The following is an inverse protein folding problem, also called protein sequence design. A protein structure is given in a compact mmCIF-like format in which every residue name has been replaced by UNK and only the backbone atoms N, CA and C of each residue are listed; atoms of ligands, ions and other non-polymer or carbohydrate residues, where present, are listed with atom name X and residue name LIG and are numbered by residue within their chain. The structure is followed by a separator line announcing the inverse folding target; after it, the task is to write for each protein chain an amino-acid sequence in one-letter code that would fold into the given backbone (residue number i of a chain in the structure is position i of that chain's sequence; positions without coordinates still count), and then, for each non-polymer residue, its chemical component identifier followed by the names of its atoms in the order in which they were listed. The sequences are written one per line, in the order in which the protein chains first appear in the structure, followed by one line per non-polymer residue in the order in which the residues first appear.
data_IF_743900430057
#
_entry.id   IF_743900430057
#
_cell.length_a   1.000
_cell.length_b   1.000
_cell.length_c   1.000
_cell.angle_alpha   90.00
_cell.angle_beta   90.00
_cell.angle_gamma   90.00
#
_symmetry.space_group_name_H-M   'P 1'
#
loop_
_entity.id
_entity.type
_entity.pdbx_description
1 polymer ?
#
# COMPACT_ATOMS: atom_id res chain seq x y z
N UNK A 1 23.84 29.71 23.50
CA UNK A 1 22.57 30.26 24.15
C UNK A 1 22.11 30.38 23.50
N UNK A 2 20.85 29.85 23.14
CA UNK A 2 19.57 29.78 22.43
C UNK A 2 18.74 28.25 22.62
N UNK A 3 18.75 27.75 23.57
CA UNK A 3 17.88 26.34 24.09
C UNK A 3 16.74 26.24 24.06
N UNK A 4 15.82 27.29 24.11
CA UNK A 4 14.77 27.49 24.07
C UNK A 4 13.76 27.98 23.07
N UNK A 5 14.34 27.99 21.71
CA UNK A 5 13.74 28.42 20.60
C UNK A 5 13.02 26.63 20.30
N UNK A 6 11.50 26.93 20.21
CA UNK A 6 11.07 25.65 19.39
C UNK A 6 11.27 25.53 17.69
N UNK A 7 11.86 24.07 18.04
CA UNK A 7 12.41 23.77 16.67
C UNK A 7 11.68 24.14 16.01
N UNK A 8 11.94 24.59 14.45
CA UNK A 8 11.40 25.06 13.16
C UNK A 8 10.78 24.14 12.99
N UNK A 9 9.23 23.83 12.81
CA UNK A 9 8.17 23.04 12.52
C UNK A 9 8.65 22.25 11.13
N UNK A 10 9.60 22.79 10.22
CA UNK A 10 10.30 22.34 9.26
C UNK A 10 11.36 21.37 9.59
N UNK A 11 12.04 21.89 10.66
CA UNK A 11 13.31 20.84 10.88
C UNK A 11 12.76 19.74 11.74
N UNK A 12 11.70 20.03 12.50
CA UNK A 12 11.04 19.08 12.83
C UNK A 12 10.61 17.72 11.79
N UNK A 13 9.89 18.26 10.85
CA UNK A 13 9.35 17.33 9.37
C UNK A 13 10.57 16.70 9.06
N UNK A 14 11.53 17.43 8.73
CA UNK A 14 13.15 17.02 8.04
C UNK A 14 13.36 15.48 8.89
N UNK A 15 13.49 16.22 10.28
CA UNK A 15 14.15 15.03 11.35
C UNK A 15 13.60 13.53 11.67
N UNK A 16 11.91 14.17 11.39
CA UNK A 16 10.47 13.06 11.65
C UNK A 16 10.94 12.13 10.32
N UNK A 17 11.42 12.92 9.27
CA UNK A 17 11.39 12.16 7.90
C UNK A 17 12.22 11.05 7.62
N UNK A 18 13.26 11.58 8.26
CA UNK A 18 14.75 10.93 8.24
C UNK A 18 14.93 9.81 9.17
N UNK A 19 14.08 9.90 10.19
CA UNK A 19 13.80 8.95 11.52
C UNK A 19 13.17 7.64 11.00
N UNK A 20 12.04 8.02 10.05
CA UNK A 20 10.82 6.86 9.13
C UNK A 20 11.85 6.32 8.60
N UNK A 21 12.44 7.07 7.80
CA UNK A 21 13.31 5.83 6.44
C UNK A 21 14.23 5.41 7.12
N UNK A 22 14.99 5.81 8.41
CA UNK A 22 15.78 4.83 9.09
C UNK A 22 15.04 3.63 9.66
N UNK A 23 14.14 3.76 10.50
CA UNK A 23 13.39 2.72 11.25
C UNK A 23 12.91 1.99 10.08
N UNK A 24 12.42 2.29 8.57
CA UNK A 24 11.95 1.53 7.34
C UNK A 24 12.93 0.43 6.94
N UNK A 25 14.34 1.19 6.79
CA UNK A 25 15.72 0.04 6.44
C UNK A 25 15.95 -0.59 7.30
N UNK A 26 15.87 -0.44 8.90
CA UNK A 26 16.29 -1.21 9.89
C UNK A 26 15.65 -2.36 10.06
N UNK A 27 14.43 -2.09 9.45
CA UNK A 27 12.99 -3.37 9.60
C UNK A 27 13.42 -4.15 8.54
N UNK A 28 13.78 -3.59 7.42
CA UNK A 28 14.19 -4.59 6.15
C UNK A 28 15.54 -5.10 6.35
N UNK A 29 16.29 -4.61 7.24
CA UNK A 29 17.99 -5.71 7.41
C UNK A 29 17.41 -6.72 8.90
N UNK A 30 16.28 -6.35 9.47
CA UNK A 30 16.31 -7.22 10.63
C UNK A 30 15.06 -8.17 9.88
N UNK A 31 14.52 -8.05 8.52
CA UNK A 31 13.79 -8.83 7.74
C UNK A 31 14.90 -10.15 7.22
N UNK A 32 16.01 -9.51 6.50
CA UNK A 32 16.95 -10.09 6.20
C UNK A 32 18.00 -10.81 7.09
N UNK A 33 17.82 -10.35 8.12
CA UNK A 33 18.90 -11.61 9.52
C UNK A 33 17.49 -12.27 9.66
N UNK A 34 16.07 -12.21 9.95
CA UNK A 34 14.97 -13.38 10.32
C UNK A 34 15.36 -14.32 9.11
N UNK A 35 15.27 -13.81 7.71
CA UNK A 35 15.70 -15.14 6.35
C UNK A 35 15.80 -15.64 6.70
N UNK A 36 17.51 -15.54 7.12
CA UNK A 36 18.72 -16.66 7.45
C UNK A 36 18.77 -17.44 8.48
N UNK A 37 18.07 -16.86 10.04
CA UNK A 37 17.46 -18.08 11.04
C UNK A 37 16.37 -18.48 10.80
N UNK A 38 15.57 -18.37 9.97
CA UNK A 38 14.82 -19.05 9.19
C UNK A 38 14.78 -20.47 8.55
N UNK A 39 16.45 -20.50 7.71
CA UNK A 39 16.62 -21.39 7.28
C UNK A 39 17.55 -22.11 7.99
N UNK A 40 18.12 -21.53 9.16
CA UNK A 40 18.92 -21.84 9.66
C UNK A 40 18.06 -23.09 11.36
N UNK A 41 17.26 -22.51 11.20
CA UNK A 41 16.30 -23.04 12.42
C UNK A 41 15.62 -24.27 11.36
N UNK A 42 14.70 -24.02 10.07
CA UNK A 42 14.47 -25.41 9.28
C UNK A 42 16.14 -26.58 9.20
N UNK A 43 16.63 -26.17 9.04
CA UNK A 43 17.71 -27.14 8.82
C UNK A 43 17.94 -27.67 10.32
N UNK A 44 18.29 -27.32 11.67
CA UNK A 44 18.30 -27.95 12.66
C UNK A 44 17.30 -28.50 13.18
N UNK A 45 15.68 -28.12 12.66
CA UNK A 45 14.86 -28.86 13.03
C UNK A 45 14.76 -30.30 12.29
N UNK A 46 15.30 -30.44 11.22
CA UNK A 46 15.19 -31.67 10.32
C UNK A 46 16.15 -32.57 10.95
N UNK A 47 17.74 -31.73 11.25
CA UNK A 47 18.43 -32.30 11.99
C UNK A 47 18.19 -33.36 12.79
N UNK A 48 17.25 -32.43 14.02
CA UNK A 48 16.67 -33.37 15.57
C UNK A 48 16.12 -34.39 15.18
N UNK A 49 14.79 -33.68 14.16
CA UNK A 49 13.61 -35.18 13.61
C UNK A 49 14.26 -36.54 12.96
N UNK A 50 15.13 -36.23 11.88
CA UNK A 50 15.91 -37.52 11.46
C UNK A 50 17.04 -37.95 12.54
N UNK A 51 17.16 -37.43 13.87
CA UNK A 51 17.66 -38.42 14.97
C UNK A 51 16.73 -38.73 15.72
N UNK A 52 15.76 -38.39 15.83
CA UNK A 52 14.31 -38.98 16.82
C UNK A 52 14.21 -37.82 17.94
N UNK A 53 15.05 -36.81 17.91
CA UNK A 53 15.07 -35.72 18.84
C UNK A 53 13.00 -34.97 19.12
N UNK A 54 12.53 -35.50 18.76
CA UNK A 54 11.12 -34.98 18.39
C UNK A 54 10.98 -33.82 19.59
N UNK A 55 11.34 -34.08 21.23
CA UNK A 55 10.81 -32.88 21.77
C UNK A 55 11.79 -31.31 21.24
N UNK A 56 13.00 -31.96 21.16
CA UNK A 56 13.93 -30.68 20.89
C UNK A 56 13.23 -30.12 19.19
N UNK A 57 13.05 -30.58 18.17
CA UNK A 57 12.23 -30.43 17.46
C UNK A 57 11.13 -29.40 17.45
N UNK A 58 10.30 -30.04 18.44
CA UNK A 58 8.78 -29.58 18.50
C UNK A 58 9.44 -27.86 19.30
N UNK A 59 10.18 -27.84 20.02
CA UNK A 59 10.65 -26.61 20.37
C UNK A 59 11.24 -25.29 19.42
N UNK A 60 11.80 -26.17 18.53
CA UNK A 60 12.38 -25.30 17.74
C UNK A 60 11.56 -24.85 16.77
N UNK A 61 10.59 -25.95 16.12
CA UNK A 61 9.54 -25.61 15.42
C UNK A 61 8.58 -24.46 16.14
N UNK A 62 8.53 -23.98 17.65
CA UNK A 62 7.57 -23.16 18.38
C UNK A 62 8.60 -21.76 17.60
N UNK A 63 10.08 -22.00 17.91
CA UNK A 63 10.68 -20.95 17.04
C UNK A 63 10.70 -20.40 16.00
N UNK A 64 10.51 -21.41 15.56
CA UNK A 64 10.28 -21.00 14.04
C UNK A 64 9.16 -20.31 13.47
N UNK A 65 7.53 -20.78 14.15
CA UNK A 65 6.43 -20.23 13.90
C UNK A 65 6.17 -18.96 14.26
N UNK A 66 7.05 -18.30 15.27
CA UNK A 66 7.26 -17.18 16.10
C UNK A 66 8.00 -16.07 15.12
N UNK A 67 9.07 -17.00 14.32
CA UNK A 67 10.21 -16.12 13.49
C UNK A 67 9.11 -15.34 12.91
N UNK A 68 8.25 -16.44 11.82
CA UNK A 68 7.07 -15.82 10.89
C UNK A 68 6.52 -15.10 11.34
N UNK A 69 5.91 -15.36 12.25
CA UNK A 69 4.91 -14.17 12.63
C UNK A 69 5.67 -13.00 12.72
N UNK A 70 6.72 -12.82 13.56
CA UNK A 70 7.61 -11.89 13.62
C UNK A 70 7.90 -11.04 12.38
N UNK A 71 7.91 -11.81 11.15
CA UNK A 71 8.79 -11.26 9.75
C UNK A 71 7.26 -10.59 9.21
N UNK A 72 6.12 -11.20 9.70
CA UNK A 72 4.92 -10.84 8.65
C UNK A 72 4.35 -9.35 9.59
N UNK A 73 4.74 -9.54 10.98
CA UNK A 73 4.77 -8.36 11.29
C UNK A 73 5.54 -6.99 10.82
N UNK A 74 6.77 -7.28 11.17
CA UNK A 74 7.62 -6.62 10.27
C UNK A 74 7.43 -5.83 9.19
N UNK A 75 6.57 -6.74 8.14
CA UNK A 75 6.45 -6.43 6.65
C UNK A 75 4.79 -5.09 7.28
N UNK A 76 4.18 -5.66 8.05
CA UNK A 76 2.92 -4.86 8.06
C UNK A 76 3.74 -3.34 8.80
N UNK A 77 4.33 -3.57 9.97
CA UNK A 77 4.73 -2.48 10.36
C UNK A 77 5.71 -1.56 9.28
N UNK A 78 6.05 -1.82 8.63
CA UNK A 78 7.21 -0.99 7.21
C UNK A 78 6.24 -0.49 6.68
N UNK A 79 5.01 -1.07 6.42
CA UNK A 79 3.53 -0.75 5.41
C UNK A 79 3.08 0.77 6.17
N UNK A 80 2.74 0.59 7.84
CA UNK A 80 2.10 1.75 8.30
C UNK A 80 3.33 2.76 8.34
N UNK A 81 4.76 2.54 8.50
CA UNK A 81 5.87 3.67 8.55
C UNK A 81 5.44 4.26 7.23
N UNK A 82 5.08 3.41 6.00
CA UNK A 82 4.60 4.05 4.76
C UNK A 82 3.65 4.48 4.81
N UNK A 83 2.96 4.30 5.36
CA UNK A 83 1.76 5.43 5.27
C UNK A 83 1.79 6.47 6.00
N UNK A 84 2.25 6.60 7.68
CA UNK A 84 2.87 7.51 8.27
C UNK A 84 3.64 8.80 7.06
N UNK A 85 4.54 8.61 6.22
CA UNK A 85 5.22 8.79 5.91
C UNK A 85 4.49 9.75 5.01
N UNK A 86 3.22 9.13 3.92
CA UNK A 86 2.52 9.48 2.87
C UNK A 86 1.68 10.68 4.08
N UNK A 87 1.16 10.19 4.90
CA UNK A 87 0.25 11.39 5.98
C UNK A 87 1.49 12.50 6.46
N UNK A 88 2.48 12.34 6.46
CA UNK A 88 3.12 13.62 6.69
C UNK A 88 3.48 14.57 5.35
N UNK A 89 3.18 13.65 4.37
CA UNK A 89 3.77 14.63 3.04
C UNK A 89 1.94 15.52 2.53
N UNK A 90 1.19 14.79 2.81
CA UNK A 90 -0.47 14.97 2.90
C UNK A 90 -0.23 16.51 3.54
N UNK A 91 -0.20 16.45 5.17
CA UNK A 91 -0.11 17.23 6.04
C UNK A 91 0.87 18.37 5.47
N UNK A 92 2.22 18.26 5.33
CA UNK A 92 2.81 18.95 4.44
C UNK A 92 2.42 20.00 3.05
N UNK A 93 1.48 19.34 2.25
CA UNK A 93 0.96 20.25 1.43
C UNK A 93 -0.29 21.10 2.04
N UNK A 94 -1.28 20.41 3.10
CA UNK A 94 -2.23 20.95 3.87
C UNK A 94 -1.13 22.37 4.16
N UNK A 95 -0.63 22.45 4.85
CA UNK A 95 0.54 23.31 5.62
C UNK A 95 1.00 24.52 4.51
N UNK A 96 1.22 23.80 2.73
CA UNK A 96 1.55 25.38 2.34
C UNK A 96 0.35 25.75 1.59
N UNK A 97 -0.76 24.66 1.33
CA UNK A 97 -1.87 25.13 0.71
C UNK A 97 -2.44 26.67 2.20
N UNK A 98 -2.36 26.32 3.60
CA UNK A 98 -2.59 27.30 4.59
C UNK A 98 -1.87 28.67 4.68
N UNK A 99 -0.61 28.22 4.35
CA UNK A 99 0.08 29.38 4.08
C UNK A 99 -0.19 30.35 2.49
N UNK A 100 -0.54 29.82 1.57
CA UNK A 100 -1.04 30.58 0.45
C UNK A 100 -2.19 31.42 0.34
N UNK A 101 -3.39 30.04 1.33
CA UNK A 101 -4.03 31.38 1.38
C UNK A 101 -4.36 32.11 2.68
N UNK A 102 -3.61 31.78 3.59
CA UNK A 102 -2.99 32.95 4.22
C UNK A 102 -2.63 34.49 3.41
N UNK A 103 -1.37 34.29 2.84
CA UNK A 103 -1.27 35.54 2.00
C UNK A 103 -2.49 35.70 1.21
N UNK A 104 -3.15 34.92 0.21
CA UNK A 104 -4.00 35.44 -0.51
C UNK A 104 -5.25 36.20 0.46
N UNK A 105 -5.51 35.43 1.63
CA UNK A 105 -6.45 36.66 2.73
C UNK A 105 -6.16 37.82 3.17
N UNK A 106 -4.62 37.93 3.14
CA UNK A 106 -4.02 39.00 2.88
C UNK A 106 -4.35 40.51 1.95
N UNK A 107 -4.10 39.68 1.06
CA UNK A 107 -3.96 40.25 -0.37
C UNK A 107 -5.16 40.97 -0.57
N UNK A 108 -6.33 39.80 -0.52
CA UNK A 108 -8.05 40.26 -0.65
C UNK A 108 -8.02 41.47 0.54
N UNK A 109 -7.46 41.04 1.97
CA UNK A 109 -8.23 42.25 2.73
C UNK A 109 -7.33 43.98 2.08
N UNK A 110 -5.82 43.65 2.02
CA UNK A 110 -5.61 45.24 0.96
C UNK A 110 -6.53 45.47 0.24
N UNK A 111 -6.72 44.78 -1.45
CA UNK A 111 -7.46 44.79 -2.08
C UNK A 111 -8.89 45.68 -1.40
N UNK A 112 -8.88 44.99 -0.71
CA UNK A 112 -10.84 45.21 -0.38
C UNK A 112 -10.63 46.74 0.61
N UNK A 113 -9.33 47.11 0.91
CA UNK A 113 -9.34 48.51 1.69
C UNK A 113 -9.12 49.60 0.35
N UNK A 114 -8.98 49.16 -0.36
CA UNK A 114 -8.57 49.97 -1.63
C UNK A 114 -9.51 49.98 -2.57
N UNK A 115 -10.76 49.25 -2.86
CA UNK A 115 -11.68 49.08 -3.40
C UNK A 115 -12.50 50.06 -3.64
N UNK A 116 -12.79 51.08 -4.29
CA UNK A 116 -13.59 52.27 -3.88
C UNK A 116 -15.21 51.34 -3.60
N UNK A 117 -15.86 51.69 -2.99
CA UNK A 117 -16.91 51.27 -2.66
C UNK A 117 -18.05 50.96 -3.98
N UNK A 118 -18.06 52.29 -4.52
CA UNK A 118 -18.75 52.81 -5.96
C UNK A 118 -18.34 51.25 -7.28
N UNK A 119 -17.35 51.15 -7.36
CA UNK A 119 -17.24 50.29 -8.71
C UNK A 119 -17.32 48.87 -8.21
N UNK A 120 -17.37 48.67 -7.12
CA UNK A 120 -17.87 47.33 -6.77
C UNK A 120 -19.72 47.37 -6.41
N UNK A 121 -20.51 48.32 -6.26
CA UNK A 121 -21.64 48.24 -6.62
C UNK A 121 -22.05 48.34 -8.22
N UNK A 122 -21.38 49.10 -9.35
CA UNK A 122 -21.37 48.53 -10.34
C UNK A 122 -21.51 47.55 -10.81
N UNK A 123 -20.17 46.30 -10.44
CA UNK A 123 -20.21 45.43 -11.10
C UNK A 123 -20.65 44.19 -10.02
N UNK A 124 -21.46 44.62 -9.26
CA UNK A 124 -22.49 43.49 -8.26
C UNK A 124 -23.44 43.29 -9.17
N UNK A 125 -23.93 44.78 -9.91
CA UNK A 125 -25.38 44.85 -10.62
C UNK A 125 -25.17 44.07 -12.15
N UNK A 126 -24.18 44.31 -12.79
CA UNK A 126 -23.83 43.19 -14.06
C UNK A 126 -23.60 41.81 -13.55
N UNK A 127 -22.59 41.42 -12.72
CA UNK A 127 -22.64 40.30 -12.28
C UNK A 127 -24.29 39.70 -11.58
N UNK A 128 -25.03 39.67 -11.08
CA UNK A 128 -26.15 39.40 -10.93
C UNK A 128 -27.39 39.19 -12.44
N UNK A 129 -26.63 39.96 -13.63
CA UNK A 129 -27.23 39.74 -14.54
C UNK A 129 -26.62 38.59 -15.31
N UNK A 130 -25.17 38.47 -15.24
CA UNK A 130 -24.41 37.19 -15.42
C UNK A 130 -24.74 35.45 -14.65
N UNK A 131 -25.07 36.00 -13.68
CA UNK A 131 -25.30 34.74 -12.93
C UNK A 131 -26.69 34.26 -12.89
N UNK A 132 -27.51 35.01 -13.12
CA UNK A 132 -29.04 34.15 -13.75
C UNK A 132 -28.83 33.58 -15.26
N UNK A 133 -28.12 33.72 -15.78
CA UNK A 133 -27.71 33.00 -17.11
C UNK A 133 -26.78 31.77 -16.82
N UNK A 134 -26.04 32.04 -15.30
CA UNK A 134 -24.82 30.98 -15.45
C UNK A 134 -25.61 29.79 -14.34
N UNK A 135 -26.38 30.39 -13.56
CA UNK A 135 -27.05 29.27 -12.73
C UNK A 135 -27.94 28.47 -13.54
N UNK A 136 -28.57 28.19 -14.61
CA UNK A 136 -29.09 27.01 -15.54
C UNK A 136 -28.09 25.99 -15.84
N UNK A 137 -26.50 25.95 -15.77
CA UNK A 137 -25.47 25.38 -15.91
C UNK A 137 -24.55 24.73 -15.32
N UNK A 138 -24.91 25.20 -13.85
CA UNK A 138 -24.37 24.87 -13.09
C UNK A 138 -24.91 23.68 -12.06
N UNK A 139 -26.41 24.18 -11.94
CA UNK A 139 -27.78 22.70 -11.77
C UNK A 139 -27.68 20.87 -12.72
N UNK A 140 -27.32 21.76 -14.13
CA UNK A 140 -26.51 20.38 -15.09
C UNK A 140 -25.64 19.84 -14.71
N UNK A 141 -24.48 20.68 -14.20
CA UNK A 141 -23.50 20.31 -14.09
C UNK A 141 -23.19 19.36 -12.79
N UNK A 142 -23.93 19.74 -11.97
CA UNK A 142 -23.85 19.25 -10.33
C UNK A 142 -24.62 17.68 -10.35
N UNK A 143 -25.49 17.50 -11.55
CA UNK A 143 -26.26 16.24 -11.14
C UNK A 143 -25.09 15.26 -12.44
N UNK A 144 -24.26 15.89 -12.98
CA UNK A 144 -23.28 14.71 -13.69
C UNK A 144 -22.08 14.87 -12.95
N UNK A 145 -21.75 15.33 -11.96
CA UNK A 145 -20.37 14.83 -11.32
C UNK A 145 -20.80 14.73 -9.49
N UNK A 146 -22.05 14.85 -9.12
CA UNK A 146 -22.47 13.53 -8.26
C UNK A 146 -22.64 12.25 -8.46
N UNK A 147 -22.67 11.90 -9.90
CA UNK A 147 -22.94 11.03 -10.51
C UNK A 147 -21.49 9.91 -10.80
N UNK A 148 -20.04 10.87 -10.54
CA UNK A 148 -19.01 9.94 -10.52
C UNK A 148 -18.62 10.09 -9.07
N UNK A 149 -18.99 10.11 -7.91
CA UNK A 149 -18.26 10.94 -6.84
C UNK A 149 -18.69 9.55 -5.95
N UNK A 150 -20.12 8.98 -5.75
CA UNK A 150 -20.52 7.50 -5.50
C UNK A 150 -19.84 6.17 -5.58
N UNK A 151 -18.88 6.63 -4.95
CA UNK A 151 -17.95 5.12 -5.40
C UNK A 151 -17.48 4.88 -3.90
N UNK A 152 -18.11 3.32 -3.14
CA UNK A 152 -17.59 3.24 -1.86
C UNK A 152 -16.73 2.25 -2.17
N UNK A 153 -15.64 2.35 -0.97
CA UNK A 153 -15.25 1.15 -0.43
C UNK A 153 -13.69 0.84 -0.56
N UNK A 154 -12.62 1.63 -0.03
CA UNK A 154 -11.35 1.39 0.37
C UNK A 154 -11.02 0.13 0.34
N UNK A 155 -11.25 -0.50 1.40
CA UNK A 155 -11.44 -2.24 1.68
C UNK A 155 -11.67 -3.40 0.73
N UNK A 156 -12.87 -2.97 0.39
CA UNK A 156 -13.06 -4.01 -1.47
C UNK A 156 -11.64 -3.57 -2.49
N UNK A 157 -11.68 -2.32 -2.52
CA UNK A 157 -10.39 -1.54 -3.63
C UNK A 157 -8.62 -2.31 -2.86
N UNK A 158 -8.36 -2.71 -2.14
CA UNK A 158 -7.16 -3.22 -1.31
C UNK A 158 -7.67 -4.43 -1.62
N UNK A 159 -8.53 -5.39 -1.74
CA UNK A 159 -8.40 -6.80 -2.42
C UNK A 159 -8.75 -6.90 -3.77
N UNK A 160 -9.61 -6.61 -4.54
CA UNK A 160 -9.22 -6.07 -5.55
C UNK A 160 -8.00 -5.90 -6.32
N UNK A 161 -7.56 -4.80 -5.69
CA UNK A 161 -6.34 -4.57 -6.24
C UNK A 161 -4.85 -5.42 -5.88
N UNK A 162 -4.99 -6.65 -4.50
CA UNK A 162 -4.03 -7.93 -4.46
C UNK A 162 -4.03 -8.63 -5.48
N UNK A 163 -5.69 -8.67 -5.53
CA UNK A 163 -5.96 -10.33 -7.07
C UNK A 163 -5.67 -9.83 -8.19
N UNK A 164 -6.08 -8.41 -8.38
CA UNK A 164 -5.58 -8.23 -10.09
C UNK A 164 -4.23 -8.20 -10.41
N UNK A 165 -3.25 -7.95 -8.73
CA UNK A 165 -1.89 -7.73 -8.86
C UNK A 165 -1.17 -9.71 -9.03
N UNK A 166 -2.07 -10.88 -8.17
CA UNK A 166 -2.20 -11.76 -8.26
C UNK A 166 -2.05 -12.67 -9.82
N UNK A 167 -3.47 -11.48 -10.45
CA UNK A 167 -3.75 -12.19 -11.75
C UNK A 167 -2.66 -11.86 -12.66
N UNK A 168 -2.57 -11.03 -12.83
CA UNK A 168 -0.66 -10.76 -13.40
C UNK A 168 0.52 -11.24 -13.60
N UNK A 169 0.88 -11.69 -12.45
CA UNK A 169 1.42 -12.59 -12.22
C UNK A 169 1.34 -13.77 -12.54
N UNK A 170 0.74 -14.67 -12.09
CA UNK A 170 0.30 -15.66 -13.13
C UNK A 170 0.02 -15.88 -14.26
N UNK A 171 -0.26 -14.65 -15.03
CA UNK A 171 -0.55 -14.19 -16.79
C UNK A 171 0.79 -14.55 -17.35
N UNK A 172 1.71 -14.15 -16.45
CA UNK A 172 3.43 -13.34 -16.67
C UNK A 172 4.31 -14.93 -15.97
N UNK A 173 3.55 -15.98 -15.00
CA UNK A 173 3.95 -17.02 -15.09
C UNK A 173 4.17 -18.14 -16.23
N UNK A 174 2.67 -17.92 -16.61
CA UNK A 174 2.16 -18.68 -17.70
C UNK A 174 2.84 -18.55 -19.02
N UNK A 175 2.99 -17.23 -19.28
CA UNK A 175 3.60 -16.67 -20.61
C UNK A 175 5.13 -17.05 -20.64
N UNK A 176 5.99 -16.62 -19.49
CA UNK A 176 7.59 -17.71 -19.25
C UNK A 176 7.17 -18.97 -19.67
N UNK A 177 6.55 -19.82 -18.88
CA UNK A 177 6.30 -21.29 -19.27
C UNK A 177 6.07 -21.57 -20.49
N UNK A 178 5.23 -20.87 -21.09
CA UNK A 178 4.96 -20.71 -22.79
C UNK A 178 5.98 -20.61 -23.77
N UNK A 179 6.79 -19.99 -22.99
CA UNK A 179 8.05 -19.19 -24.04
C UNK A 179 9.20 -20.31 -23.46
N UNK A 180 9.38 -21.14 -22.73
CA UNK A 180 10.43 -22.02 -22.53
C UNK A 180 10.86 -22.83 -23.55
N UNK A 181 11.52 -23.03 -24.50
CA UNK A 181 11.48 -23.29 -26.03
C UNK A 181 11.95 -24.99 -25.14
N UNK A 182 11.07 -26.13 -25.96
CA UNK A 182 10.62 -27.24 -25.14
C UNK A 182 11.96 -28.06 -26.08
N UNK A 183 13.12 -28.40 -24.85
CA UNK A 183 14.20 -28.83 -24.63
C UNK A 183 13.51 -30.28 -25.84
N UNK A 184 14.26 -30.89 -26.88
CA UNK A 184 13.77 -32.00 -27.67
C UNK A 184 14.32 -33.24 -26.84
N UNK A 185 13.27 -33.65 -25.74
CA UNK A 185 12.85 -34.61 -25.24
C UNK A 185 11.89 -35.82 -26.36
N UNK A 186 12.77 -35.83 -26.60
CA UNK A 186 12.41 -37.45 -27.84
C UNK A 186 11.15 -37.72 -27.06
N UNK A 187 9.92 -37.84 -27.23
CA UNK A 187 8.84 -38.91 -27.58
C UNK A 187 9.00 -40.30 -27.02
N UNK A 188 8.83 -40.37 -25.42
CA UNK A 188 8.38 -41.34 -24.95
C UNK A 188 6.87 -41.19 -24.78
N UNK A 189 6.07 -41.39 -25.64
CA UNK A 189 4.29 -41.41 -25.36
C UNK A 189 4.59 -42.81 -24.72
N UNK A 190 4.14 -42.35 -23.24
CA UNK A 190 2.99 -43.43 -22.68
C UNK A 190 1.62 -42.67 -22.62
N UNK A 191 0.62 -43.13 -23.64
CA UNK A 191 -0.79 -42.74 -23.85
C UNK A 191 -1.68 -43.04 -22.48
N UNK A 192 -2.67 -43.11 -21.69
CA UNK A 192 -3.04 -42.98 -20.67
C UNK A 192 -3.40 -44.24 -20.24
N UNK A 193 -3.08 -44.86 -20.06
CA UNK A 193 -3.04 -46.31 -18.85
C UNK A 193 -4.28 -45.76 -17.60
N UNK A 194 -5.22 -45.94 -17.47
CA UNK A 194 -6.34 -46.80 -16.52
C UNK A 194 -6.41 -46.04 -15.12
N UNK A 195 -7.63 -44.92 -15.28
CA UNK A 195 -8.30 -44.89 -14.17
C UNK A 195 -8.99 -45.75 -13.31
N UNK A 196 -8.72 -46.74 -13.59
CA UNK A 196 -8.96 -48.18 -12.91
C UNK A 196 -7.86 -48.13 -11.49
N UNK A 197 -6.77 -47.89 -11.94
CA UNK A 197 -5.88 -48.21 -10.88
C UNK A 197 -5.54 -46.94 -9.84
N UNK A 198 -6.43 -45.80 -9.68
CA UNK A 198 -6.95 -44.87 -9.03
C UNK A 198 -8.04 -45.21 -8.17
N UNK A 199 -9.04 -46.08 -8.70
CA UNK A 199 -10.18 -46.08 -8.16
C UNK A 199 -9.75 -47.48 -6.54
N UNK A 200 -8.70 -48.37 -7.04
CA UNK A 200 -8.17 -49.31 -6.22
C UNK A 200 -7.45 -48.54 -5.32
N UNK A 201 -6.69 -47.42 -5.54
CA UNK A 201 -5.74 -46.59 -4.36
C UNK A 201 -6.92 -46.29 -3.20
N UNK A 202 -8.23 -45.53 -3.56
CA UNK A 202 -9.12 -44.64 -3.08
C UNK A 202 -9.86 -46.17 -2.04
N UNK A 203 -9.88 -46.93 -2.42
CA UNK A 203 -10.41 -48.15 -1.77
C UNK A 203 -9.58 -48.51 -0.78
N UNK A 204 -8.25 -48.42 -0.43
CA UNK A 204 -7.52 -48.84 0.76
C UNK A 204 -7.38 -47.71 1.61
N UNK A 205 -7.91 -46.46 1.37
CA UNK A 205 -7.92 -45.48 2.32
C UNK A 205 -9.17 -45.40 2.63
N UNK A 206 -10.14 -46.03 2.75
CA UNK A 206 -11.61 -46.47 3.56
C UNK A 206 -11.17 -47.30 4.81
N UNK A 207 -10.48 -48.15 4.74
CA UNK A 207 -10.18 -49.52 5.61
C UNK A 207 -9.39 -48.76 6.89
#
# INVERSE_FOLDING_TARGET
MNIFSKPDPKELERANKRELRKTNRDLESDRRQMDRREKELEQEIKKLAAKGHNDAARHLAKQLVQLRNQKTKSIGMSARISGVQAQNSHMQSMAKMGSAMGTTVKTMKAMNAQMPLEKVAANMREFQMAQEKMGLTEEMMNDTLDSILDAPGDADEQDAIVNQVLDEIGIEMNSKLANVPALPTKVSSTAPADFDDLEAQLARLRS
#
